data_IF_214263515339
#
_entry.id   IF_214263515339
#
_cell.length_a   1.000
_cell.length_b   1.000
_cell.length_c   1.000
_cell.angle_alpha   90.00
_cell.angle_beta   90.00
_cell.angle_gamma   90.00
#
_symmetry.space_group_name_H-M   'P 1'
#
loop_
_entity.id
_entity.type
_entity.pdbx_description
1 polymer ?
#
# COMPACT_ATOMS: atom_id res chain seq x y z
N UNK A 1 -21.30 15.47 13.81
CA UNK A 1 -19.94 14.18 13.54
C UNK A 1 -19.57 14.34 12.29
N UNK A 2 -18.61 14.57 11.91
CA UNK A 2 -17.98 15.00 10.49
C UNK A 2 -18.21 13.46 10.10
N UNK A 3 -18.65 13.29 8.75
CA UNK A 3 -18.22 11.66 8.32
C UNK A 3 -17.30 11.11 6.72
N UNK A 4 -16.22 11.20 7.07
CA UNK A 4 -14.67 10.90 6.45
C UNK A 4 -14.55 9.91 5.60
N UNK A 5 -14.61 10.27 4.37
CA UNK A 5 -14.43 8.81 3.71
C UNK A 5 -12.80 8.49 3.31
N UNK A 6 -11.92 7.54 3.49
CA UNK A 6 -11.09 6.99 3.56
C UNK A 6 -11.19 6.33 2.06
N UNK A 7 -9.85 7.10 1.24
CA UNK A 7 -9.79 6.01 -0.35
C UNK A 7 -8.62 4.90 -0.32
N UNK A 8 -8.60 3.99 -1.43
CA UNK A 8 -7.83 3.35 -1.63
C UNK A 8 -6.28 3.67 -0.99
N UNK A 9 -5.86 4.94 -1.69
CA UNK A 9 -4.56 5.74 -1.32
C UNK A 9 -4.64 5.94 0.12
N UNK A 10 -5.28 6.32 0.76
CA UNK A 10 -5.52 6.80 2.15
C UNK A 10 -5.27 5.55 3.09
N UNK A 11 -5.41 4.46 2.67
CA UNK A 11 -6.28 3.41 3.35
C UNK A 11 -4.60 2.48 3.44
N UNK A 12 -3.75 2.43 2.14
CA UNK A 12 -2.42 1.43 2.17
C UNK A 12 -1.51 1.87 2.98
N UNK A 13 -1.40 3.56 3.54
CA UNK A 13 -0.23 3.87 4.00
C UNK A 13 -0.92 3.35 5.34
N UNK A 14 -1.77 3.00 5.93
CA UNK A 14 -2.27 2.36 7.07
C UNK A 14 -2.44 0.87 7.31
N UNK A 15 -2.19 0.48 6.53
CA UNK A 15 -1.60 -1.05 6.71
C UNK A 15 -0.36 -1.77 6.53
N UNK A 16 0.63 -0.63 5.35
CA UNK A 16 2.04 -0.37 5.21
C UNK A 16 2.70 1.06 5.36
N UNK A 17 3.61 1.17 5.52
CA UNK A 17 4.29 2.20 5.63
C UNK A 17 4.51 3.03 4.50
N UNK A 18 4.09 3.89 4.17
CA UNK A 18 4.45 4.52 2.89
C UNK A 18 5.17 6.42 3.27
N UNK A 19 5.92 6.93 2.77
CA UNK A 19 5.80 8.18 2.22
C UNK A 19 4.86 9.03 3.25
N UNK A 20 3.71 8.77 2.92
CA UNK A 20 2.25 9.97 3.14
C UNK A 20 1.80 9.50 4.28
N UNK A 21 1.94 8.10 5.21
CA UNK A 21 1.84 7.46 5.91
C UNK A 21 1.71 8.69 7.46
N UNK A 22 2.77 9.10 7.70
CA UNK A 22 2.46 10.32 8.64
C UNK A 22 1.03 11.41 8.66
N UNK A 23 1.30 12.01 7.45
CA UNK A 23 -0.10 12.90 7.00
C UNK A 23 -1.41 12.32 6.98
N UNK A 24 -1.47 10.85 6.95
CA UNK A 24 -2.36 10.08 6.92
C UNK A 24 -2.89 10.28 8.31
N UNK A 25 -1.89 9.68 9.12
CA UNK A 25 -2.47 9.58 10.85
C UNK A 25 -2.71 10.70 11.47
N UNK A 26 -2.05 11.70 11.27
CA UNK A 26 -2.11 13.57 11.39
C UNK A 26 -2.91 13.64 11.36
N UNK A 27 -4.09 13.53 10.25
CA UNK A 27 -5.45 13.76 9.77
C UNK A 27 -6.39 13.12 10.79
N UNK A 28 -5.87 11.71 10.62
CA UNK A 28 -6.91 10.33 11.95
C UNK A 28 -6.99 11.65 13.22
N UNK A 29 -5.88 11.30 13.28
CA UNK A 29 -5.33 12.46 15.09
C UNK A 29 -6.60 13.41 15.09
N UNK A 30 -6.44 14.60 14.12
CA UNK A 30 -6.56 15.85 14.15
C UNK A 30 -8.50 15.46 14.32
N UNK A 31 -8.99 14.65 13.12
CA UNK A 31 -10.44 14.83 13.33
C UNK A 31 -11.02 13.17 13.86
N UNK A 32 -10.51 12.61 14.73
CA UNK A 32 -10.52 11.54 16.01
C UNK A 32 -11.79 11.55 16.81
N UNK A 33 -11.73 13.02 17.13
CA UNK A 33 -12.79 13.17 18.53
C UNK A 33 -14.17 14.16 18.18
N UNK A 34 -14.22 14.18 16.70
CA UNK A 34 -15.80 15.00 16.03
C UNK A 34 -15.71 13.83 14.70
N UNK A 35 -14.94 12.68 14.29
CA UNK A 35 -15.46 12.40 12.86
C UNK A 35 -15.61 10.97 13.29
N UNK A 36 -16.53 10.78 12.00
CA UNK A 36 -16.77 9.21 11.88
C UNK A 36 -15.86 8.83 10.87
N UNK A 37 -14.90 7.51 10.19
CA UNK A 37 -14.28 7.45 9.44
C UNK A 37 -14.82 6.26 9.12
N UNK A 38 -14.43 5.90 7.50
CA UNK A 38 -15.44 5.50 6.54
C UNK A 38 -14.60 4.82 5.22
N UNK A 39 -14.54 3.78 4.95
CA UNK A 39 -14.07 3.09 3.81
C UNK A 39 -14.97 2.26 2.70
N UNK A 40 -14.86 2.95 1.61
CA UNK A 40 -16.05 2.07 0.55
C UNK A 40 -14.97 0.59 0.19
N UNK A 41 -15.62 -0.21 0.35
CA UNK A 41 -15.45 -1.20 0.29
C UNK A 41 -14.91 -2.24 -1.61
N UNK A 42 -14.65 -1.16 -2.27
CA UNK A 42 -14.19 -0.92 -3.26
C UNK A 42 -12.69 -0.48 -3.24
N UNK A 43 -12.63 0.32 -2.82
CA UNK A 43 -11.30 0.42 -2.29
C UNK A 43 -10.31 -0.69 -1.77
N UNK A 44 -11.09 -1.37 -0.75
CA UNK A 44 -10.27 -2.37 0.28
C UNK A 44 -10.10 -3.59 -1.15
N UNK A 45 -11.40 -3.92 -2.13
CA UNK A 45 -10.79 -5.04 -3.33
C UNK A 45 -9.73 -4.24 -3.97
N UNK A 46 -9.37 -2.60 -4.52
CA UNK A 46 -8.24 -2.14 -5.19
C UNK A 46 -7.48 -2.88 -4.68
N UNK A 47 -6.50 -2.46 -3.12
CA UNK A 47 -5.96 -2.64 -2.10
C UNK A 47 -5.83 -4.01 -2.53
N UNK A 48 -6.57 -5.09 -2.27
CA UNK A 48 -6.34 -6.57 -2.63
C UNK A 48 -5.56 -6.57 -4.01
N UNK A 49 -6.13 -5.94 -4.79
CA UNK A 49 -5.35 -6.26 -6.32
C UNK A 49 -4.03 -6.06 -6.04
N UNK A 50 -3.31 -5.48 -4.75
CA UNK A 50 -1.69 -4.82 -4.77
C UNK A 50 -0.98 -6.35 -4.31
N UNK A 51 -2.14 -7.63 -3.87
CA UNK A 51 -1.36 -8.58 -2.78
C UNK A 51 -2.03 -9.90 -3.64
N UNK A 52 -3.16 -9.66 -4.56
CA UNK A 52 -3.72 -10.74 -5.07
C UNK A 52 -3.23 -10.79 -6.75
N UNK A 53 -2.03 -11.34 -7.07
CA UNK A 53 -1.62 -11.01 -8.27
C UNK A 53 -1.22 -12.42 -8.97
N UNK A 54 -1.20 -12.50 -10.33
CA UNK A 54 -0.77 -14.19 -10.70
C UNK A 54 0.51 -14.52 -10.44
N UNK A 55 0.77 -15.76 -10.11
CA UNK A 55 1.95 -16.76 -9.71
C UNK A 55 2.68 -16.89 -11.21
N UNK A 56 3.67 -15.28 -11.23
CA UNK A 56 4.58 -15.35 -12.41
C UNK A 56 5.93 -14.68 -11.75
N UNK A 57 6.77 -15.24 -12.36
CA UNK A 57 8.14 -14.87 -12.25
C UNK A 57 8.52 -13.04 -12.09
N UNK A 58 7.96 -12.44 -12.84
CA UNK A 58 7.81 -11.33 -13.22
C UNK A 58 7.28 -10.23 -11.64
N UNK A 59 6.13 -10.98 -11.36
CA UNK A 59 5.61 -10.69 -10.16
C UNK A 59 5.63 -11.28 -8.44
N UNK A 60 6.17 -12.19 -8.63
CA UNK A 60 6.63 -13.17 -7.41
C UNK A 60 8.18 -13.13 -7.22
N UNK A 61 8.52 -11.95 -6.69
CA UNK A 61 10.19 -11.92 -5.47
C UNK A 61 10.23 -13.92 -4.61
N UNK A 62 9.37 -13.84 -4.15
CA UNK A 62 9.72 -15.19 -3.47
C UNK A 62 10.31 -16.55 -4.88
N UNK A 63 9.82 -16.35 -5.58
CA UNK A 63 9.94 -17.71 -6.45
C UNK A 63 11.37 -17.25 -7.32
N UNK A 64 11.68 -15.96 -7.38
CA UNK A 64 12.78 -15.68 -8.33
C UNK A 64 14.00 -15.76 -7.11
N UNK A 65 13.48 -15.93 -6.09
CA UNK A 65 14.76 -16.26 -5.15
C UNK A 65 14.77 -17.47 -5.23
N UNK A 66 13.51 -18.19 -5.16
CA UNK A 66 14.10 -19.48 -4.83
C UNK A 66 14.49 -20.38 -5.94
N UNK A 67 14.49 -20.35 -7.42
CA UNK A 67 14.73 -20.62 -8.54
C UNK A 67 16.47 -20.19 -8.63
N UNK A 68 16.55 -19.18 -8.24
CA UNK A 68 17.97 -18.23 -8.29
C UNK A 68 18.86 -19.21 -7.47
N UNK A 69 17.98 -19.76 -6.06
CA UNK A 69 18.94 -20.51 -4.82
C UNK A 69 19.25 -21.93 -5.46
N UNK A 70 18.53 -22.58 -7.02
CA UNK A 70 19.10 -23.73 -7.56
C UNK A 70 20.06 -23.35 -8.52
N UNK A 71 20.69 -22.37 -9.07
CA UNK A 71 21.90 -22.60 -9.55
C UNK A 71 23.05 -23.09 -8.73
N UNK A 72 24.08 -23.25 -9.84
CA UNK A 72 25.47 -23.85 -8.70
C UNK A 72 26.13 -23.01 -7.69
N UNK A 73 26.54 -23.51 -6.90
CA UNK A 73 27.31 -22.53 -6.29
C UNK A 73 28.66 -21.74 -6.57
N UNK A 74 28.80 -22.20 -7.73
CA UNK A 74 30.10 -21.56 -8.18
C UNK A 74 29.57 -19.96 -8.88
N UNK A 75 28.28 -19.97 -9.51
CA UNK A 75 27.91 -19.13 -9.96
C UNK A 75 27.13 -18.02 -8.62
N UNK A 76 26.56 -18.66 -8.12
CA UNK A 76 26.06 -18.00 -6.52
C UNK A 76 27.19 -17.06 -6.12
N UNK A 77 28.74 -17.79 -5.58
CA UNK A 77 29.73 -17.37 -5.08
C UNK A 77 30.07 -16.58 -6.15
N UNK A 78 29.98 -15.55 -7.43
CA UNK A 78 29.97 -14.75 -8.15
C UNK A 78 29.21 -13.67 -7.64
N UNK A 79 27.90 -13.97 -7.07
CA UNK A 79 27.12 -12.95 -6.67
C UNK A 79 27.29 -12.08 -5.51
N UNK A 80 26.98 -10.90 -5.71
CA UNK A 80 27.42 -9.84 -4.68
C UNK A 80 26.07 -9.89 -3.24
N UNK A 81 26.05 -9.92 -2.37
CA UNK A 81 25.02 -10.29 -1.36
C UNK A 81 25.62 -8.79 -0.55
N UNK A 82 24.58 -7.97 0.12
CA UNK A 82 23.06 -7.93 -0.01
C UNK A 82 22.16 -7.61 -1.53
N UNK A 83 22.96 -7.01 -2.67
CA UNK A 83 22.91 -5.90 -3.18
C UNK A 83 22.24 -6.74 -4.34
N UNK A 84 22.42 -8.15 -4.84
CA UNK A 84 22.09 -8.61 -5.65
C UNK A 84 20.49 -9.34 -5.17
N UNK A 85 20.23 -9.47 -4.02
CA UNK A 85 19.03 -9.42 -3.23
C UNK A 85 17.37 -8.45 -3.59
N UNK A 86 18.54 -7.31 -3.53
CA UNK A 86 17.98 -6.07 -3.97
C UNK A 86 17.18 -5.79 -5.17
N UNK A 87 18.68 -5.98 -5.90
CA UNK A 87 18.13 -6.37 -7.83
C UNK A 87 17.18 -7.35 -8.06
N UNK A 88 17.25 -8.49 -7.36
CA UNK A 88 16.59 -9.71 -7.41
C UNK A 88 15.10 -9.02 -7.37
N UNK A 89 14.64 -8.23 -5.89
CA UNK A 89 13.21 -7.77 -5.72
C UNK A 89 12.40 -6.63 -6.75
N UNK A 90 13.87 -5.79 -7.38
CA UNK A 90 13.32 -5.36 -8.63
C UNK A 90 13.08 -5.91 -9.73
N UNK A 91 13.17 -7.16 -9.76
CA UNK A 91 12.47 -8.04 -11.10
C UNK A 91 13.95 -8.16 -12.17
N UNK A 92 15.32 -7.60 -11.76
CA UNK A 92 16.35 -8.26 -12.06
C UNK A 92 16.41 -6.87 -13.85
N UNK A 93 15.82 -6.18 -13.73
CA UNK A 93 16.28 -5.23 -14.50
C UNK A 93 16.61 -3.81 -14.14
N UNK A 94 17.89 -3.25 -14.48
CA UNK A 94 18.33 -2.15 -14.00
C UNK A 94 17.66 -0.93 -14.71
N UNK A 95 17.06 -1.46 -15.75
CA UNK A 95 16.40 -0.12 -15.99
C UNK A 95 15.14 -0.57 -17.02
N UNK A 96 13.65 -0.23 -16.62
CA UNK A 96 12.75 -0.61 -16.45
C UNK A 96 12.09 0.78 -16.68
N UNK A 97 11.53 0.37 -17.84
CA UNK A 97 10.07 1.87 -18.92
C UNK A 97 8.22 1.27 -18.71
N UNK A 98 8.17 2.06 -17.88
CA UNK A 98 6.37 2.10 -18.19
C UNK A 98 5.62 1.63 -16.44
N UNK A 99 4.36 0.92 -16.43
CA UNK A 99 3.82 0.78 -15.90
C UNK A 99 4.07 -1.05 -14.72
N UNK A 100 4.52 -1.18 -15.06
CA UNK A 100 5.39 -2.10 -14.77
C UNK A 100 6.21 -1.71 -13.27
N UNK A 101 6.99 -0.82 -13.33
CA UNK A 101 7.92 -0.38 -12.51
C UNK A 101 7.24 0.09 -11.11
N UNK A 102 6.23 0.99 -11.27
CA UNK A 102 5.49 1.29 -10.04
C UNK A 102 5.04 -0.51 -9.33
N UNK A 103 4.63 -1.53 -9.70
CA UNK A 103 4.43 -2.37 -8.85
C UNK A 103 5.39 -2.98 -8.72
N UNK A 104 6.43 -3.07 -8.88
CA UNK A 104 8.05 -3.81 -8.90
C UNK A 104 8.37 -2.70 -7.62
N UNK A 105 8.37 -1.37 -7.91
CA UNK A 105 8.74 -0.44 -7.02
C UNK A 105 8.46 -0.61 -5.36
N UNK A 106 6.76 -0.53 -5.96
CA UNK A 106 6.24 -0.72 -4.25
C UNK A 106 6.55 -1.85 -3.66
N UNK A 107 6.64 -3.00 -3.68
CA UNK A 107 7.16 -4.29 -4.10
C UNK A 107 8.34 -4.59 -3.33
N UNK A 108 9.26 -3.66 -4.12
CA UNK A 108 10.57 -3.89 -3.41
C UNK A 108 11.02 -3.26 -2.09
N UNK A 109 10.56 -1.85 -2.44
CA UNK A 109 10.37 -1.00 -1.05
C UNK A 109 9.38 -1.76 0.51
N UNK A 110 8.54 -2.28 0.00
CA UNK A 110 7.60 -3.52 1.18
C UNK A 110 8.25 -4.51 1.43
N UNK A 111 9.77 -5.08 1.06
CA UNK A 111 10.49 -6.10 1.42
C UNK A 111 11.87 -5.58 1.98
N UNK A 112 12.36 -4.32 1.78
CA UNK A 112 13.90 -4.02 1.56
C UNK A 112 14.26 -4.52 2.90
N UNK A 113 13.81 -4.19 4.19
CA UNK A 113 14.48 -4.27 5.20
C UNK A 113 14.20 -5.70 5.84
N UNK A 114 13.62 -6.63 5.08
CA UNK A 114 13.65 -8.49 5.32
C UNK A 114 15.29 -8.79 4.29
N UNK A 115 15.78 -7.89 3.88
CA UNK A 115 16.73 -8.26 3.38
C UNK A 115 18.33 -7.72 4.33
N UNK A 116 17.82 -6.96 4.93
CA UNK A 116 18.95 -6.38 6.25
C UNK A 116 18.79 -7.58 7.27
N UNK A 117 17.21 -7.73 6.99
CA UNK A 117 17.51 -9.57 8.30
C UNK A 117 18.19 -10.93 8.22
N UNK A 118 18.73 -11.09 7.01
CA UNK A 118 19.32 -12.11 6.14
C UNK A 118 20.92 -12.63 5.83
N UNK A 119 21.31 -13.22 7.04
CA UNK A 119 22.41 -13.51 6.55
C UNK A 119 22.71 -14.29 5.04
N UNK A 120 23.97 -13.56 4.04
CA UNK A 120 23.83 -14.67 3.30
C UNK A 120 25.36 -15.16 3.17
N UNK A 121 26.04 -15.41 4.13
CA UNK A 121 27.29 -16.41 4.20
C UNK A 121 26.68 -17.65 3.44
N UNK A 122 25.70 -18.06 4.00
CA UNK A 122 25.24 -19.09 2.99
C UNK A 122 24.24 -18.68 2.00
N UNK A 123 24.98 -18.30 0.67
CA UNK A 123 23.85 -17.31 -0.57
C UNK A 123 22.80 -18.21 -1.01
N UNK A 124 23.09 -19.71 -0.65
CA UNK A 124 22.13 -20.45 -1.25
C UNK A 124 20.42 -20.05 0.23
N UNK A 125 20.78 -20.67 1.25
CA UNK A 125 20.67 -21.01 2.43
C UNK A 125 19.35 -19.15 2.50
N UNK A 126 20.45 -18.55 2.51
CA UNK A 126 19.88 -16.71 2.74
C UNK A 126 18.69 -16.72 1.56
N UNK A 127 19.15 -16.93 0.37
CA UNK A 127 17.82 -16.59 -0.81
C UNK A 127 16.85 -17.09 -0.48
N UNK A 128 16.94 -18.80 0.56
CA UNK A 128 15.75 -19.28 0.70
C UNK A 128 14.67 -18.78 1.95
N UNK A 129 15.75 -18.53 2.86
CA UNK A 129 15.11 -17.68 4.12
C UNK A 129 14.57 -16.29 3.69
N UNK A 130 15.31 -15.96 2.34
CA UNK A 130 14.14 -14.20 2.42
C UNK A 130 12.84 -14.30 1.43
N UNK A 131 13.26 -15.62 0.64
CA UNK A 131 11.91 -15.82 -0.25
C UNK A 131 10.73 -16.00 0.70
N UNK A 132 10.93 -16.97 2.20
CA UNK A 132 10.12 -17.24 2.98
C UNK A 132 9.48 -16.28 4.07
N UNK A 133 10.39 -15.46 4.47
CA UNK A 133 10.21 -13.94 5.23
C UNK A 133 9.19 -13.28 4.05
N UNK A 134 9.72 -13.23 3.07
CA UNK A 134 8.52 -12.07 2.08
C UNK A 134 7.49 -13.05 1.27
N UNK A 135 7.28 -14.49 1.75
CA UNK A 135 5.95 -14.44 1.53
C UNK A 135 5.09 -14.80 3.08
N UNK A 136 5.46 -14.92 3.90
CA UNK A 136 4.93 -14.12 6.00
C UNK A 136 4.20 -13.01 5.67
N UNK A 137 5.16 -11.98 5.41
CA UNK A 137 4.85 -10.44 4.87
C UNK A 137 3.41 -10.60 4.30
N UNK A 138 3.73 -11.52 2.62
CA UNK A 138 2.54 -10.85 1.73
C UNK A 138 1.45 -11.85 2.21
N UNK A 139 1.32 -12.82 2.80
CA UNK A 139 0.32 -13.99 3.30
C UNK A 139 0.08 -13.18 4.68
N UNK A 140 0.58 -12.50 5.22
CA UNK A 140 -0.06 -11.34 6.62
C UNK A 140 -0.72 -10.49 6.16
N UNK A 141 -0.38 -9.45 4.77
CA UNK A 141 -1.29 -8.10 4.91
C UNK A 141 -1.76 -8.82 3.71
N UNK A 142 -2.32 -9.91 3.10
CA UNK A 142 -3.24 -10.30 2.29
C UNK A 142 -4.12 -10.56 3.36
N UNK A 143 -4.00 -11.47 4.30
CA UNK A 143 -4.89 -11.83 5.56
C UNK A 143 -5.43 -10.72 5.95
N UNK A 144 -4.67 -9.63 6.39
CA UNK A 144 -5.30 -8.39 7.21
C UNK A 144 -6.32 -7.72 5.85
N UNK A 145 -5.89 -7.28 4.82
CA UNK A 145 -7.11 -7.20 3.37
C UNK A 145 -7.83 -7.77 3.70
N UNK A 146 -7.96 -8.74 3.57
CA UNK A 146 -9.32 -10.05 3.46
C UNK A 146 -10.15 -10.05 4.73
N UNK A 147 -9.35 -9.83 6.09
CA UNK A 147 -10.17 -9.65 7.36
C UNK A 147 -11.26 -7.85 7.26
N UNK A 148 -10.57 -7.08 6.81
CA UNK A 148 -11.06 -5.98 7.09
C UNK A 148 -12.55 -6.10 5.40
N UNK A 149 -12.09 -6.74 4.28
CA UNK A 149 -13.07 -6.56 3.33
C UNK A 149 -14.20 -7.48 3.89
N UNK A 150 -14.14 -8.17 4.30
CA UNK A 150 -15.36 -9.30 4.85
C UNK A 150 -15.96 -8.58 6.63
N UNK A 151 -15.44 -7.56 6.89
CA UNK A 151 -15.91 -7.29 8.07
C UNK A 151 -16.84 -5.54 7.81
N UNK A 152 -17.76 -5.18 8.66
CA UNK A 152 -18.79 -4.21 8.67
C UNK A 152 -17.65 -2.74 9.01
N UNK A 153 -16.90 -3.18 10.04
CA UNK A 153 -15.96 -2.14 10.49
C UNK A 153 -14.35 -2.68 11.20
N UNK A 154 -13.59 -2.12 11.10
CA UNK A 154 -12.14 -2.54 11.87
C UNK A 154 -11.31 -1.82 12.35
N UNK A 155 -10.93 -1.89 13.49
CA UNK A 155 -9.91 -0.59 14.22
C UNK A 155 -8.42 -0.73 13.30
N UNK A 156 -7.76 0.18 13.37
CA UNK A 156 -6.59 0.53 13.41
C UNK A 156 -5.45 0.71 14.21
N UNK A 157 -4.74 -0.04 14.23
CA UNK A 157 -3.25 -0.09 14.81
C UNK A 157 -2.04 -0.26 14.14
N UNK A 158 -1.40 1.05 14.60
CA UNK A 158 0.26 1.16 14.52
C UNK A 158 0.96 0.10 14.71
N UNK A 159 1.11 -0.93 15.45
CA UNK A 159 1.54 -2.12 15.94
C UNK A 159 1.65 -3.19 14.82
N UNK A 160 0.91 -2.79 13.98
CA UNK A 160 0.23 -4.17 13.07
C UNK A 160 0.52 -3.34 11.65
N UNK A 161 1.22 -2.02 11.21
CA UNK A 161 1.59 -1.76 9.92
C UNK A 161 2.89 -2.40 9.48
N UNK A 162 2.87 -2.34 8.75
CA UNK A 162 4.00 -3.53 7.97
C UNK A 162 5.36 -2.65 7.56
N UNK A 163 6.56 -2.36 7.74
CA UNK A 163 7.59 -1.56 7.22
C UNK A 163 7.74 -1.34 6.31
N UNK A 164 8.03 -0.13 5.32
CA UNK A 164 7.94 -0.03 4.04
C UNK A 164 9.37 0.52 3.15
N UNK A 165 10.66 -0.23 3.36
CA UNK A 165 11.66 0.44 3.41
C UNK A 165 12.44 0.79 4.98
N UNK A 166 11.63 0.01 6.16
CA UNK A 166 11.06 0.58 7.62
C UNK A 166 10.46 1.67 7.87
N UNK A 167 10.47 2.29 9.17
CA UNK A 167 9.56 3.12 9.64
C UNK A 167 10.09 4.62 9.37
N UNK A 168 10.99 5.10 8.65
CA UNK A 168 11.66 6.42 8.62
C UNK A 168 10.43 7.74 8.12
N UNK A 169 9.14 7.02 7.98
CA UNK A 169 8.52 8.22 7.26
C UNK A 169 7.37 8.22 8.55
N UNK A 170 7.38 7.53 9.58
CA UNK A 170 6.67 7.93 10.74
C UNK A 170 7.68 8.23 11.60
N UNK A 171 6.68 9.15 12.52
CA UNK A 171 7.37 10.49 13.67
C UNK A 171 6.47 9.79 15.05
N UNK A 172 5.44 9.19 14.45
CA UNK A 172 4.04 9.33 15.41
C UNK A 172 4.34 7.85 16.12
N UNK A 173 4.31 7.26 17.71
CA UNK A 173 4.36 6.33 18.02
C UNK A 173 2.41 5.98 18.35
N UNK A 174 2.11 7.25 18.55
CA UNK A 174 0.54 6.68 18.92
C UNK A 174 -0.06 7.08 17.59
N UNK A 175 -1.12 6.32 17.67
CA UNK A 175 -2.71 6.34 16.61
C UNK A 175 -3.77 6.50 17.57
N UNK A 176 -4.68 7.41 17.46
CA UNK A 176 -5.97 7.47 18.10
C UNK A 176 -6.48 6.12 17.76
N UNK A 177 -7.41 5.85 19.14
CA UNK A 177 -8.01 4.42 18.16
C UNK A 177 -9.56 4.75 17.45
N UNK A 178 -9.01 4.33 15.88
CA UNK A 178 -9.91 4.99 15.16
C UNK A 178 -10.92 3.49 14.39
N UNK A 179 -11.97 3.50 14.80
CA UNK A 179 -12.50 2.30 14.03
C UNK A 179 -12.87 3.29 12.91
N UNK A 180 -12.63 2.07 11.94
CA UNK A 180 -13.40 2.69 10.28
C UNK A 180 -14.38 1.71 9.77
N UNK A 181 -15.29 2.53 9.63
CA UNK A 181 -17.26 1.75 9.13
C UNK A 181 -16.88 1.54 7.43
N UNK A 182 -16.88 -0.10 7.31
CA UNK A 182 -17.15 -0.53 5.87
C UNK A 182 -18.35 0.11 5.19
N UNK A 183 -18.31 0.56 4.03
CA UNK A 183 -19.42 0.79 3.65
C UNK A 183 -19.43 0.29 1.85
N UNK A 184 -20.70 0.01 1.61
CA UNK A 184 -20.93 -0.59 0.15
C UNK A 184 -21.56 0.65 -1.08
N UNK A 185 -21.32 0.74 -2.03
CA UNK A 185 -21.65 1.58 -3.10
C UNK A 185 -22.96 0.59 -3.38
N UNK A 186 -24.08 0.96 -4.09
CA UNK A 186 -24.73 0.75 -4.75
C UNK A 186 -24.89 0.38 -6.28
N UNK A 187 -23.61 0.88 -6.99
CA UNK A 187 -23.50 0.77 -7.76
C UNK A 187 -22.13 -0.26 -7.81
N UNK A 188 -21.79 -0.84 -8.97
CA UNK A 188 -20.24 -2.16 -8.87
C UNK A 188 -19.59 -1.50 -9.84
N UNK A 189 -18.20 -1.67 -9.48
CA UNK A 189 -17.06 -0.71 -10.39
C UNK A 189 -17.14 -2.00 -10.97
N UNK A 190 -17.31 -2.02 -12.53
CA UNK A 190 -17.46 -3.25 -13.67
C UNK A 190 -16.26 -3.37 -13.97
N UNK A 191 -15.56 -2.49 -14.62
CA UNK A 191 -14.18 -2.93 -14.91
C UNK A 191 -13.39 -1.21 -15.37
N UNK A 192 -12.52 -0.80 -15.59
CA UNK A 192 -11.64 0.68 -16.08
C UNK A 192 -10.38 0.56 -15.62
N UNK A 193 -9.56 1.76 -16.12
CA UNK A 193 -8.40 2.13 -15.49
C UNK A 193 -8.09 3.02 -14.25
N UNK A 194 -7.41 3.05 -13.72
CA UNK A 194 -7.44 4.16 -12.09
C UNK A 194 -7.69 5.09 -12.36
N UNK A 195 -7.90 6.12 -13.36
CA UNK A 195 -8.62 6.88 -13.84
C UNK A 195 -10.20 7.21 -13.23
N UNK A 196 -10.35 6.51 -13.99
CA UNK A 196 -12.40 6.07 -14.16
C UNK A 196 -12.41 5.52 -12.18
N UNK A 197 -11.77 4.94 -11.92
CA UNK A 197 -11.72 4.46 -10.80
C UNK A 197 -12.08 5.61 -9.18
N UNK A 198 -10.78 6.16 -9.59
CA UNK A 198 -10.61 7.92 -9.24
C UNK A 198 -12.01 8.25 -8.93
N UNK A 199 -12.52 8.71 -9.89
CA UNK A 199 -13.83 9.18 -10.50
C UNK A 199 -15.21 8.19 -9.82
N UNK A 200 -15.03 7.25 -9.75
CA UNK A 200 -15.84 6.37 -9.44
C UNK A 200 -16.31 6.01 -7.99
N UNK A 201 -15.16 6.51 -6.90
CA UNK A 201 -14.83 6.24 -5.70
C UNK A 201 -15.75 7.41 -4.93
N UNK A 202 -15.15 8.58 -6.18
CA UNK A 202 -15.70 9.90 -5.56
C UNK A 202 -17.24 10.25 -5.93
N UNK A 203 -17.51 9.71 -6.56
CA UNK A 203 -19.27 9.71 -7.40
C UNK A 203 -20.10 9.03 -6.66
N UNK A 204 -19.47 7.08 -5.95
CA UNK A 204 -20.37 6.95 -5.35
C UNK A 204 -20.44 7.57 -3.52
N UNK A 205 -19.41 8.46 -3.30
CA UNK A 205 -19.45 8.77 -2.45
C UNK A 205 -20.81 9.90 -2.48
N UNK A 206 -20.86 10.79 -3.26
CA UNK A 206 -21.92 11.70 -3.78
C UNK A 206 -23.15 11.26 -4.07
N UNK A 207 -23.50 10.19 -4.36
CA UNK A 207 -24.57 9.39 -4.71
C UNK A 207 -24.96 8.60 -2.98
N UNK A 208 -24.26 8.25 -2.36
CA UNK A 208 -24.46 7.71 -1.22
C UNK A 208 -25.35 8.30 -0.47
N UNK A 209 -26.15 7.51 0.66
CA UNK A 209 -27.01 8.32 1.87
C UNK A 209 -26.19 8.17 2.80
N UNK A 210 -24.93 8.03 2.63
CA UNK A 210 -24.10 8.91 4.07
C UNK A 210 -23.53 10.32 3.00
N UNK A 211 -24.13 10.75 3.94
CA UNK A 211 -23.65 12.41 4.07
C UNK A 211 -22.33 12.68 4.28
N UNK A 212 -21.32 12.33 3.66
CA UNK A 212 -19.70 12.40 3.47
C UNK A 212 -19.37 14.22 3.75
N UNK A 213 -18.67 14.44 4.75
CA UNK A 213 -18.17 15.91 4.83
C UNK A 213 -16.60 15.94 3.67
N UNK A 214 -16.08 15.32 3.93
CA UNK A 214 -14.65 15.13 3.10
C UNK A 214 -14.21 13.45 2.56
N UNK A 215 -13.00 13.23 1.88
CA UNK A 215 -12.43 12.48 1.40
C UNK A 215 -11.09 12.84 1.49
N UNK A 216 -10.24 11.95 2.44
CA UNK A 216 -8.89 11.75 2.73
C UNK A 216 -8.21 11.04 1.80
N UNK A 217 -7.42 11.39 0.96
CA UNK A 217 -6.43 10.50 -0.19
C UNK A 217 -5.00 10.94 0.15
N UNK A 218 -4.24 9.79 -0.28
CA UNK A 218 -2.24 10.13 -0.61
C UNK A 218 -2.33 10.20 -1.83
N UNK A 219 -2.73 10.09 -3.33
CA UNK A 219 -3.07 10.39 -4.30
C UNK A 219 -2.66 12.56 -4.48
N UNK A 220 -1.86 12.46 -4.29
CA UNK A 220 -2.04 14.39 -4.54
C UNK A 220 -2.37 14.81 -5.83
N UNK A 221 -2.06 13.97 -7.18
CA UNK A 221 -3.06 14.43 -8.38
C UNK A 221 -4.45 14.18 -8.49
N UNK A 222 -5.04 13.64 -6.61
CA UNK A 222 -6.55 12.79 -6.92
C UNK A 222 -7.38 14.42 -7.39
N UNK A 223 -7.11 15.16 -6.26
CA UNK A 223 -8.21 16.33 -6.32
C UNK A 223 -8.30 16.79 -7.62
N UNK A 224 -7.03 17.32 -8.39
CA UNK A 224 -6.71 17.84 -9.61
C UNK A 224 -7.32 17.03 -10.99
N UNK A 225 -7.33 15.88 -10.48
CA UNK A 225 -8.47 14.63 -11.44
C UNK A 225 -9.62 14.81 -11.27
N UNK A 226 -10.25 14.86 -9.94
CA UNK A 226 -11.85 14.84 -10.11
C UNK A 226 -12.41 16.22 -10.46
N UNK A 227 -11.37 17.00 -10.10
CA UNK A 227 -11.77 18.70 -10.66
C UNK A 227 -11.69 18.98 -12.29
N UNK A 228 -10.91 18.18 -12.67
CA UNK A 228 -10.79 17.89 -14.67
C UNK A 228 -12.23 17.21 -15.13
N UNK A 229 -12.22 15.63 -14.67
CA UNK A 229 -13.50 15.12 -14.98
C UNK A 229 -14.53 15.60 -14.68
N UNK A 230 -15.03 15.70 -13.41
CA UNK A 230 -16.56 16.29 -12.82
C UNK A 230 -16.81 18.13 -12.75
N UNK A 231 -15.58 18.49 -13.14
CA UNK A 231 -16.02 20.32 -13.62
C UNK A 231 -15.93 20.74 -12.46
N UNK A 232 -16.44 19.87 -11.20
CA UNK A 232 -16.76 20.85 -9.89
C UNK A 232 -16.67 19.58 -8.56
N UNK A 233 -16.08 19.92 -7.30
CA UNK A 233 -15.68 19.26 -6.12
C UNK A 233 -16.71 19.53 -5.43
N UNK A 234 -17.50 19.13 -4.80
CA UNK A 234 -18.77 19.38 -4.11
C UNK A 234 -18.33 18.49 -2.56
N UNK A 235 -17.59 18.32 -2.69
CA UNK A 235 -17.24 17.52 -1.10
C UNK A 235 -15.82 17.50 -0.96
N UNK A 236 -15.40 17.87 0.06
CA UNK A 236 -14.05 18.55 0.63
C UNK A 236 -12.84 17.42 -0.05
N UNK A 237 -11.44 17.61 -0.48
CA UNK A 237 -10.57 16.00 -0.67
C UNK A 237 -9.60 16.70 -0.20
N UNK A 238 -9.07 16.32 0.81
CA UNK A 238 -7.91 16.35 1.79
C UNK A 238 -6.73 15.91 1.21
N UNK A 239 -5.69 15.88 0.61
CA UNK A 239 -4.90 15.06 0.09
C UNK A 239 -3.59 15.27 1.01
N UNK A 240 -2.82 14.24 1.45
CA UNK A 240 -1.53 14.13 2.72
C UNK A 240 -0.73 14.41 1.55
N UNK A 241 0.15 14.80 2.53
CA UNK A 241 1.65 15.66 1.89
C UNK A 241 2.51 14.38 1.74
N UNK A 242 3.47 14.63 1.59
CA UNK A 242 4.82 13.51 1.77
C UNK A 242 5.80 14.03 2.88
N UNK A 243 5.94 12.83 3.30
CA UNK A 243 7.34 12.99 4.14
C UNK A 243 8.24 13.01 3.74
N UNK A 244 8.94 13.15 2.14
CA UNK A 244 10.27 12.86 1.64
C UNK A 244 10.13 14.41 1.50
N UNK A 245 9.43 15.22 0.65
CA UNK A 245 10.49 16.82 1.10
C UNK A 245 10.16 17.21 2.40
N UNK A 246 10.02 16.59 3.62
CA UNK A 246 10.53 17.12 4.94
C UNK A 246 12.13 16.63 5.37
N UNK A 247 11.88 15.41 4.92
CA UNK A 247 13.25 14.46 5.04
C UNK A 247 14.58 15.18 4.46
N UNK A 248 14.31 15.51 3.10
CA UNK A 248 15.34 16.04 1.91
C UNK A 248 15.25 18.02 2.34
N UNK A 249 14.48 18.73 2.86
CA UNK A 249 14.88 19.81 3.33
C UNK A 249 15.57 20.32 4.55
#
# INVERSE_FOLDING_TARGET
MKKICLETSSYLPLIWCTPYSQSIIDYLKKDSRDAEFYIQKDCIIEAQSYVEYPNNWFRHAPFRLRKIAQLNDKVLQRMSFPSSAFQILLGGKMWAQGLYLNFVRHTTFLYADLVDAVDFTDKKKGLIVLADLIDERYNLIKAKIKTHLNSEQFDLDLNEIHPYWGFYYLNSDELPKVTIKVWDSEDTFLTGNSRIRDVYHYESMLKSDIKFDKMIVANTGFNKHIKKELKEVKIEIECAYSRQTVIFE
#
